data_IF_271000024342
#
_entry.id   IF_271000024342
#
_cell.length_a   1.000
_cell.length_b   1.000
_cell.length_c   1.000
_cell.angle_alpha   90.00
_cell.angle_beta   90.00
_cell.angle_gamma   90.00
#
_symmetry.space_group_name_H-M   'P 1'
#
loop_
_entity.id
_entity.type
_entity.pdbx_description
1 polymer ?
#
# COMPACT_ATOMS: atom_id res chain seq x y z
N UNK A 1 -11.82 -3.49 9.88
CA UNK A 1 -11.20 -2.78 8.73
C UNK A 1 -9.83 -4.01 8.99
N UNK A 2 -8.55 -3.80 9.54
CA UNK A 2 -7.51 -4.44 9.39
C UNK A 2 -7.52 -5.93 9.15
N UNK A 3 -8.05 -6.25 10.10
CA UNK A 3 -8.82 -7.79 10.34
C UNK A 3 -9.33 -8.53 9.23
N UNK A 4 -10.12 -7.68 8.43
CA UNK A 4 -10.55 -7.99 7.04
C UNK A 4 -9.03 -8.13 6.07
N UNK A 5 -8.22 -7.25 5.57
CA UNK A 5 -7.18 -7.25 4.58
C UNK A 5 -6.67 -7.74 5.24
N UNK A 6 -5.98 -8.13 6.32
CA UNK A 6 -4.43 -9.20 7.33
C UNK A 6 -4.60 -10.18 7.82
N UNK A 7 -6.42 -10.68 8.72
CA UNK A 7 -6.41 -11.48 9.21
C UNK A 7 -5.68 -10.74 11.03
N UNK A 8 -5.82 -9.34 11.11
CA UNK A 8 -4.71 -9.00 11.96
C UNK A 8 -5.60 -7.32 12.58
N UNK A 9 -6.44 -7.36 13.50
CA UNK A 9 -6.56 -6.02 13.92
C UNK A 9 -5.47 -4.81 14.36
N UNK A 10 -4.39 -5.74 14.70
CA UNK A 10 -3.62 -5.14 15.10
C UNK A 10 -2.64 -3.72 14.35
N UNK A 11 -3.18 -4.37 12.96
CA UNK A 11 -2.03 -3.63 11.80
C UNK A 11 -3.15 -2.48 11.49
N UNK A 12 -4.11 -1.76 12.20
CA UNK A 12 -4.43 -0.71 11.81
C UNK A 12 -4.17 0.55 11.71
N UNK A 13 -3.23 0.63 12.64
CA UNK A 13 -1.80 1.95 12.02
C UNK A 13 -1.52 1.78 11.23
N UNK A 14 -1.13 0.65 10.50
CA UNK A 14 -0.35 0.37 9.21
C UNK A 14 -1.58 0.88 8.31
N UNK A 15 -3.12 0.51 8.03
CA UNK A 15 -3.69 1.29 6.94
C UNK A 15 -4.22 2.97 7.67
N UNK A 16 -4.28 3.30 8.40
CA UNK A 16 -4.24 4.71 9.30
C UNK A 16 -3.56 5.65 8.71
N UNK A 17 -2.51 5.20 8.87
CA UNK A 17 -1.06 6.00 8.33
C UNK A 17 -1.12 6.20 6.49
N UNK A 18 -1.26 4.83 5.90
CA UNK A 18 -1.16 4.80 4.25
C UNK A 18 -2.17 5.55 3.92
N UNK A 19 -3.49 6.12 4.86
CA UNK A 19 -4.48 6.53 4.36
C UNK A 19 -5.02 8.10 4.76
N UNK A 20 -3.47 8.88 5.68
CA UNK A 20 -4.09 9.52 6.82
C UNK A 20 -5.08 9.74 7.28
N UNK A 21 -5.65 8.23 7.78
CA UNK A 21 -6.71 8.56 8.49
C UNK A 21 -6.42 8.64 9.85
N UNK A 22 -7.15 10.35 10.48
CA UNK A 22 -6.92 10.30 11.67
C UNK A 22 -8.02 9.91 12.74
N UNK A 23 -9.05 9.41 12.63
CA UNK A 23 -10.23 8.63 13.11
C UNK A 23 -10.94 7.61 13.42
N UNK A 24 -10.37 6.90 13.39
CA UNK A 24 -10.75 4.92 12.77
C UNK A 24 -12.34 4.93 12.53
N UNK A 25 -13.01 5.91 12.87
CA UNK A 25 -14.52 5.48 12.78
C UNK A 25 -14.77 6.46 11.76
N UNK A 26 -13.88 6.78 11.27
CA UNK A 26 -14.48 8.17 9.95
C UNK A 26 -13.96 7.54 8.91
N UNK A 27 -14.58 6.51 7.68
CA UNK A 27 -14.14 6.08 6.58
C UNK A 27 -15.69 6.61 5.96
N UNK A 28 -15.63 6.74 4.86
CA UNK A 28 -16.52 7.17 3.89
C UNK A 28 -16.67 5.89 2.91
N UNK A 29 -17.98 5.60 3.01
CA UNK A 29 -17.87 4.38 2.22
C UNK A 29 -18.14 5.20 0.38
N UNK A 30 -17.41 3.93 -0.44
CA UNK A 30 -17.34 4.26 -1.89
C UNK A 30 -15.87 5.10 -1.79
N UNK A 31 -15.27 5.03 -0.27
CA UNK A 31 -13.68 5.77 -0.31
C UNK A 31 -12.78 4.90 -0.71
N UNK A 32 -11.71 5.12 -1.62
CA UNK A 32 -10.36 3.91 -1.92
C UNK A 32 -9.46 4.01 -1.07
N UNK A 33 -8.57 2.89 -0.73
CA UNK A 33 -7.95 2.96 0.27
C UNK A 33 -6.73 2.60 -0.08
N UNK A 34 -5.35 2.90 0.19
CA UNK A 34 -4.19 2.00 0.12
C UNK A 34 -4.13 0.89 1.30
N UNK A 35 -4.12 -0.13 0.69
CA UNK A 35 -3.77 -1.52 1.29
C UNK A 35 -2.24 -1.69 1.60
N UNK A 36 -1.32 -0.99 2.39
CA UNK A 36 -0.12 -2.17 2.36
C UNK A 36 -0.14 -3.49 2.35
N UNK A 37 0.58 -3.82 1.38
CA UNK A 37 1.11 -4.93 0.74
C UNK A 37 1.79 -5.16 1.89
N UNK A 38 1.82 -6.63 2.58
CA UNK A 38 3.01 -7.07 3.19
C UNK A 38 3.58 -8.30 3.22
N UNK A 39 3.21 -9.41 2.15
CA UNK A 39 3.82 -11.06 1.91
C UNK A 39 4.51 -10.77 0.79
N UNK A 40 4.17 -10.38 -0.44
CA UNK A 40 5.01 -10.37 -1.48
C UNK A 40 5.72 -8.91 -1.41
N UNK A 41 6.66 -9.10 -0.56
CA UNK A 41 7.64 -7.28 -0.72
C UNK A 41 9.19 -7.99 -0.82
N UNK A 42 9.53 -6.97 -1.02
CA UNK A 42 10.81 -6.45 -0.97
C UNK A 42 11.57 -6.39 0.61
N UNK A 43 12.41 -6.66 0.84
CA UNK A 43 13.66 -6.92 1.89
C UNK A 43 14.55 -5.70 1.82
N UNK A 44 14.72 -5.19 3.11
CA UNK A 44 16.18 -4.24 3.22
C UNK A 44 16.56 -4.48 4.73
N UNK A 45 18.50 -4.50 4.80
CA UNK A 45 18.74 -4.80 5.81
C UNK A 45 19.70 -3.18 6.09
N UNK A 46 19.09 -3.09 7.39
CA UNK A 46 19.56 -1.95 8.64
C UNK A 46 20.80 -1.59 8.06
N UNK A 47 21.51 -0.80 7.75
CA UNK A 47 22.71 -0.08 7.96
C UNK A 47 22.61 1.33 9.19
N UNK A 48 23.97 0.88 9.46
CA UNK A 48 24.86 2.07 10.35
C UNK A 48 23.86 3.99 10.20
N UNK A 49 22.85 4.14 11.21
CA UNK A 49 22.79 5.64 11.34
C UNK A 49 21.41 5.70 10.71
N UNK A 50 20.61 4.83 10.07
CA UNK A 50 19.09 4.35 9.68
C UNK A 50 18.07 4.88 11.02
N UNK A 51 17.36 5.26 10.58
CA UNK A 51 15.97 5.71 11.63
C UNK A 51 14.86 4.99 10.25
N UNK A 52 13.59 4.49 10.87
CA UNK A 52 12.28 3.96 10.60
C UNK A 52 11.90 5.38 9.56
N UNK A 53 11.73 7.08 10.46
CA UNK A 53 11.61 7.87 9.45
C UNK A 53 12.49 8.17 7.84
N UNK A 54 13.66 8.19 7.88
CA UNK A 54 14.11 8.23 6.70
C UNK A 54 13.70 7.21 5.73
N UNK A 55 13.83 5.79 6.38
CA UNK A 55 13.48 4.64 5.55
C UNK A 55 12.46 5.20 5.24
N UNK A 56 11.21 5.40 5.80
CA UNK A 56 9.52 5.43 5.11
C UNK A 56 9.68 7.00 4.49
N UNK A 57 10.18 8.13 4.19
CA UNK A 57 11.17 8.53 3.27
C UNK A 57 11.60 8.64 2.33
N UNK A 58 12.48 7.94 2.20
CA UNK A 58 12.91 7.26 1.10
C UNK A 58 12.05 6.30 0.32
N UNK A 59 11.31 5.41 0.82
CA UNK A 59 10.84 4.73 0.60
C UNK A 59 9.43 5.30 0.10
N UNK A 60 8.65 5.69 0.37
CA UNK A 60 7.36 6.22 0.08
C UNK A 60 7.03 7.82 -0.04
N UNK A 61 8.01 8.41 0.13
CA UNK A 61 8.82 9.78 -0.22
C UNK A 61 7.87 10.93 1.30
N UNK A 62 7.75 10.25 2.40
CA UNK A 62 6.95 10.60 3.06
C UNK A 62 7.24 9.61 4.72
N UNK A 63 7.93 11.09 5.32
CA UNK A 63 8.24 10.55 6.70
C UNK A 63 7.20 9.41 7.80
N UNK A 64 6.27 10.80 7.55
CA UNK A 64 5.19 9.95 8.60
C UNK A 64 4.75 8.27 8.36
N UNK A 65 5.29 8.27 7.28
CA UNK A 65 4.70 6.76 6.66
C UNK A 65 5.29 5.60 7.32
N UNK A 66 6.35 5.76 8.73
CA UNK A 66 7.31 4.98 9.34
C UNK A 66 6.03 4.22 9.83
N UNK A 67 5.11 4.28 10.76
CA UNK A 67 4.01 3.26 11.08
C UNK A 67 4.07 2.23 9.94
N UNK A 68 3.96 2.28 9.01
CA UNK A 68 3.66 1.16 7.47
C UNK A 68 5.24 0.11 7.63
N UNK A 69 6.19 0.65 7.75
CA UNK A 69 7.00 -0.22 8.24
C UNK A 69 7.52 -0.86 9.84
N UNK A 70 7.04 -0.06 10.79
CA UNK A 70 7.05 -0.18 11.82
C UNK A 70 6.33 -1.50 12.41
N UNK A 71 4.92 -1.38 12.26
CA UNK A 71 3.65 -2.59 12.77
C UNK A 71 4.32 -3.92 12.13
N UNK A 72 4.37 -4.14 10.90
CA UNK A 72 4.47 -5.61 10.36
C UNK A 72 6.04 -5.86 10.88
N UNK A 73 7.14 -4.81 11.01
CA UNK A 73 8.41 -5.89 11.39
C UNK A 73 8.56 -5.59 12.97
N UNK A 74 7.21 -5.40 13.71
CA UNK A 74 7.45 -5.31 15.20
C UNK A 74 8.58 -4.33 15.86
N UNK A 75 8.23 -3.26 15.41
CA UNK A 75 9.36 -1.95 16.05
C UNK A 75 8.67 -1.10 16.74
N UNK A 76 8.91 -0.95 18.10
CA UNK A 76 8.01 -0.40 19.07
C UNK A 76 8.83 1.06 18.80
N UNK A 77 10.45 1.47 18.81
CA UNK A 77 10.87 2.14 19.08
C UNK A 77 11.38 2.65 17.15
N UNK A 78 10.42 3.94 16.72
CA UNK A 78 10.96 4.03 15.39
C UNK A 78 11.89 4.96 15.52
N UNK A 79 13.33 5.26 16.35
CA UNK A 79 14.23 5.84 16.40
C UNK A 79 15.44 4.96 16.69
N UNK A 80 15.07 3.72 16.77
CA UNK A 80 16.00 2.62 17.44
C UNK A 80 15.85 1.45 16.33
N UNK A 81 16.67 1.15 15.36
CA UNK A 81 16.75 -0.04 14.79
C UNK A 81 17.95 -0.93 14.39
N UNK A 82 18.15 -1.86 15.11
CA UNK A 82 19.38 -2.82 14.73
C UNK A 82 20.25 -2.39 13.29
N UNK A 83 21.44 -2.73 13.56
CA UNK A 83 22.11 -2.94 12.21
C UNK A 83 22.53 -3.98 12.03
N UNK A 84 22.21 -4.41 10.77
CA UNK A 84 21.98 -5.96 10.02
C UNK A 84 20.35 -6.55 10.32
N UNK A 85 19.47 -5.97 11.13
CA UNK A 85 18.06 -6.29 10.92
C UNK A 85 17.81 -6.51 9.67
N UNK A 86 16.84 -7.30 9.12
CA UNK A 86 16.41 -7.99 7.91
C UNK A 86 14.84 -7.05 7.75
N UNK A 87 14.34 -5.84 7.56
CA UNK A 87 12.86 -5.25 7.68
C UNK A 87 12.38 -5.47 6.39
N UNK A 88 11.19 -6.51 6.11
CA UNK A 88 10.41 -6.22 4.99
C UNK A 88 10.12 -4.77 5.31
N UNK A 89 10.25 -4.40 3.66
CA UNK A 89 9.47 -2.89 3.06
C UNK A 89 8.43 -2.97 2.27
N UNK A 90 7.09 -2.64 3.17
CA UNK A 90 6.14 -3.16 2.51
C UNK A 90 5.63 -2.25 1.44
N UNK A 91 4.74 -2.64 0.97
CA UNK A 91 4.54 -2.05 -0.56
C UNK A 91 2.89 -1.62 -0.09
N UNK A 92 3.55 0.12 -0.51
CA UNK A 92 2.79 0.92 -0.73
C UNK A 92 1.46 1.01 -2.02
N UNK A 93 0.77 -0.25 -2.43
CA UNK A 93 -0.29 -0.39 -3.77
C UNK A 93 -1.57 -0.04 -2.93
N UNK A 94 -1.85 0.43 -4.25
CA UNK A 94 -3.43 1.54 -4.04
C UNK A 94 -3.89 -0.59 -3.98
N UNK A 95 -5.36 -0.27 -3.53
CA UNK A 95 -6.40 -1.44 -4.03
C UNK A 95 -7.66 -0.74 -4.47
N UNK A 96 -7.99 -1.14 -5.18
CA UNK A 96 -9.79 -0.39 -5.54
C UNK A 96 -10.76 -1.76 -5.58
N UNK A 97 -11.40 -1.91 -4.88
CA UNK A 97 -13.18 -2.83 -5.07
C UNK A 97 -13.85 -2.41 -6.44
N UNK A 98 -13.90 -2.78 -7.35
CA UNK A 98 -14.56 -3.14 -8.44
C UNK A 98 -16.10 -2.42 -8.00
N UNK A 99 -16.64 -1.44 -8.62
CA UNK A 99 -17.79 -0.93 -8.69
C UNK A 99 -18.65 -0.94 -9.67
N UNK A 100 -20.14 -1.23 -9.87
CA UNK A 100 -20.81 -0.52 -11.10
C UNK A 100 -19.84 0.56 -11.98
N UNK A 101 -19.21 0.47 -13.15
CA UNK A 101 -19.50 1.36 -13.89
C UNK A 101 -18.00 1.77 -14.14
N UNK A 102 -16.99 1.35 -13.95
CA UNK A 102 -15.57 0.88 -13.43
C UNK A 102 -15.10 0.58 -14.61
N UNK A 103 -13.49 1.02 -15.08
CA UNK A 103 -12.83 0.47 -16.28
C UNK A 103 -11.54 0.52 -16.08
N UNK A 104 -10.70 -0.10 -16.31
CA UNK A 104 -9.27 0.08 -15.96
C UNK A 104 -8.95 1.08 -16.45
N UNK A 105 -9.03 1.74 -17.71
CA UNK A 105 -8.79 3.24 -18.42
C UNK A 105 -9.29 4.37 -17.21
N UNK A 106 -10.54 4.34 -16.88
CA UNK A 106 -11.27 5.17 -16.03
C UNK A 106 -10.27 5.44 -14.47
N UNK A 107 -10.26 3.79 -13.93
CA UNK A 107 -9.18 3.96 -12.80
C UNK A 107 -7.51 4.09 -13.37
N UNK A 108 -6.99 3.85 -14.32
CA UNK A 108 -5.27 4.44 -14.39
C UNK A 108 -5.59 6.03 -14.49
N UNK A 109 -6.52 6.45 -15.00
CA UNK A 109 -6.61 7.95 -15.11
C UNK A 109 -6.84 8.48 -14.06
N UNK A 110 -7.72 8.16 -13.08
CA UNK A 110 -8.15 8.34 -11.57
C UNK A 110 -6.50 8.51 -10.71
N UNK A 111 -5.93 7.06 -10.84
CA UNK A 111 -4.68 6.99 -10.17
C UNK A 111 -3.35 7.36 -10.44
N UNK A 112 -3.18 7.11 -11.77
CA UNK A 112 -2.08 7.73 -12.71
C UNK A 112 -2.29 8.94 -13.09
N UNK A 113 -2.81 9.57 -13.37
CA UNK A 113 -3.19 10.77 -14.17
C UNK A 113 -2.97 10.57 -15.77
N UNK A 114 -3.21 9.08 -15.88
CA UNK A 114 -2.77 8.36 -17.43
C UNK A 114 -4.02 7.10 -17.62
N UNK A 115 -5.03 7.01 -18.59
CA UNK A 115 -5.23 6.33 -19.17
C UNK A 115 -5.00 5.29 -19.74
N UNK A 116 -3.59 5.64 -20.27
CA UNK A 116 -2.76 4.30 -21.28
C UNK A 116 -2.50 3.29 -20.20
N UNK A 117 -1.84 3.32 -18.57
CA UNK A 117 -1.52 3.06 -17.77
C UNK A 117 -2.46 1.93 -16.73
N UNK A 118 -3.51 1.09 -17.91
CA UNK A 118 -4.55 0.50 -17.85
C UNK A 118 -3.98 -0.86 -17.56
N UNK A 119 -2.55 -1.11 -18.78
CA UNK A 119 -2.19 -2.53 -19.09
C UNK A 119 -1.58 -2.77 -18.04
N UNK A 120 -0.60 -1.84 -17.12
CA UNK A 120 -0.25 -2.12 -15.79
C UNK A 120 -0.97 -2.80 -14.90
N UNK A 121 -2.03 -1.78 -14.64
CA UNK A 121 -3.18 -2.59 -13.53
C UNK A 121 -3.36 -4.06 -14.25
N UNK A 122 -3.84 -4.20 -15.26
CA UNK A 122 -4.44 -5.54 -15.84
C UNK A 122 -3.25 -6.43 -15.79
N UNK A 123 -1.93 -5.85 -15.83
CA UNK A 123 -0.37 -7.58 -15.64
C UNK A 123 -0.76 -7.32 -14.14
N UNK A 124 -0.34 -6.27 -13.18
CA UNK A 124 -0.56 -6.63 -12.00
C UNK A 124 -1.49 -7.44 -11.32
N UNK A 125 -2.56 -7.78 -12.01
CA UNK A 125 -3.69 -8.32 -11.53
C UNK A 125 -3.60 -9.91 -11.88
N UNK A 126 -3.34 -9.68 -13.02
CA UNK A 126 -3.05 -11.84 -13.80
C UNK A 126 -4.79 -10.90 -14.95
N UNK A 127 -5.32 -10.24 -14.77
CA UNK A 127 -6.33 -9.74 -15.80
C UNK A 127 -5.81 -9.64 -17.48
N UNK A 128 -6.61 -11.05 -17.74
CA UNK A 128 -6.18 -11.16 -19.56
C UNK A 128 -6.70 -10.32 -20.11
N UNK A 129 -8.27 -10.34 -20.11
CA UNK A 129 -8.87 -9.27 -21.27
C UNK A 129 -9.11 -7.65 -20.19
N UNK A 130 -8.48 -6.71 -20.55
CA UNK A 130 -8.81 -5.10 -19.23
C UNK A 130 -10.05 -4.82 -19.48
N UNK A 131 -11.24 -5.22 -20.64
CA UNK A 131 -12.18 -4.95 -20.91
C UNK A 131 -13.15 -5.58 -19.74
N UNK A 132 -12.68 -6.73 -18.90
CA UNK A 132 -13.71 -7.78 -18.32
C UNK A 132 -13.05 -8.31 -16.82
N UNK A 133 -13.70 -6.99 -16.14
CA UNK A 133 -13.34 -6.33 -14.36
C UNK A 133 -14.55 -6.81 -14.12
N UNK A 134 -14.68 -7.27 -12.75
CA UNK A 134 -16.01 -8.25 -12.22
C UNK A 134 -16.32 -7.04 -10.61
N UNK A 135 -17.79 -6.59 -10.78
CA UNK A 135 -17.78 -5.64 -9.67
C UNK A 135 -17.47 -6.61 -8.24
N UNK A 136 -17.04 -6.33 -7.19
CA UNK A 136 -16.35 -6.82 -6.19
C UNK A 136 -15.12 -7.65 -6.41
N UNK A 137 -14.37 -6.96 -7.52
CA UNK A 137 -13.28 -7.64 -7.43
C UNK A 137 -12.05 -6.75 -7.24
N UNK A 138 -11.39 -6.95 -6.43
CA UNK A 138 -10.07 -6.38 -5.67
C UNK A 138 -8.88 -5.75 -7.20
N UNK A 139 -8.80 -5.13 -7.32
CA UNK A 139 -7.68 -4.40 -8.25
C UNK A 139 -6.36 -3.90 -7.38
N UNK A 140 -5.41 -4.08 -7.50
CA UNK A 140 -3.97 -4.03 -7.05
C UNK A 140 -3.23 -2.62 -8.22
N UNK A 141 -2.48 -1.94 -8.13
CA UNK A 141 -2.83 -0.67 -8.50
C UNK A 141 -0.89 -0.28 -8.40
N UNK A 142 0.03 -1.10 -8.91
CA UNK A 142 1.46 -1.09 -8.75
C UNK A 142 1.84 0.74 -8.58
N UNK A 143 3.14 0.96 -7.74
CA UNK A 143 3.54 1.85 -7.70
C UNK A 143 4.54 2.51 -8.20
N UNK A 144 4.47 3.29 -9.29
CA UNK A 144 5.37 4.05 -10.32
C UNK A 144 6.23 3.93 -10.24
N UNK A 145 6.80 4.30 -8.86
CA UNK A 145 8.29 4.74 -8.64
C UNK A 145 9.34 3.11 -7.97
N UNK A 146 9.08 2.02 -8.83
CA UNK A 146 9.93 0.78 -8.94
C UNK A 146 10.39 0.52 -10.13
N UNK A 147 10.50 1.45 -11.21
CA UNK A 147 10.79 1.33 -12.51
C UNK A 147 11.62 2.31 -12.78
#
# INVERSE_FOLDING_TARGET
>A
MAQHFYGDGTLFPVLAAANHIADPNVIQVGRSLLIPELGDVGHHTVVAGETLWELARRWYCEAQLYPVIAFPNHITDPDHVEVGRVLIRPGLNYRHTVVPGDTLRALAEDHYGNAEMFAMIAAANHIADPNRITVGQVLFFPNLTNF
#
